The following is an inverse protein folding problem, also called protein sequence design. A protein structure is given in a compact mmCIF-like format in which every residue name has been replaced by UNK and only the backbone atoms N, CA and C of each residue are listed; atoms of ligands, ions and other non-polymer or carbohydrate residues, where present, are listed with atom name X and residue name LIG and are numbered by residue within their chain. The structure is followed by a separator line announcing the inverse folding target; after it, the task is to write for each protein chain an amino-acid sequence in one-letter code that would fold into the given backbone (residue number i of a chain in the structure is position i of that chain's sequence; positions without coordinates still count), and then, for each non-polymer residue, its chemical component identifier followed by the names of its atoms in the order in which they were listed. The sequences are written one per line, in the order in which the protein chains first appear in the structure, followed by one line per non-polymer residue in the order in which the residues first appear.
data_IF_571674437335
#
_entry.id   IF_571674437335
#
_cell.length_a   1.000
_cell.length_b   1.000
_cell.length_c   1.000
_cell.angle_alpha   90.00
_cell.angle_beta   90.00
_cell.angle_gamma   90.00
#
_symmetry.space_group_name_H-M   'P 1'
#
loop_
_entity.id
_entity.type
_entity.pdbx_description
1 polymer ?
#
# COMPACT_ATOMS: atom_id res chain seq x y z
N UNK A 1 -19.09 -30.86 -9.52
CA UNK A 1 -18.38 -31.93 -8.83
C UNK A 1 -17.11 -32.69 -9.98
N UNK A 2 -18.40 -33.61 -10.69
CA UNK A 2 -17.04 -34.12 -11.77
C UNK A 2 -17.20 -33.12 -13.39
N UNK A 3 -16.96 -31.84 -13.39
CA UNK A 3 -16.17 -31.27 -14.37
C UNK A 3 -14.97 -30.50 -13.76
N UNK A 4 -14.54 -30.86 -12.47
CA UNK A 4 -12.95 -29.94 -11.78
C UNK A 4 -11.98 -30.48 -12.37
N UNK A 5 -11.34 -29.88 -12.66
CA UNK A 5 -9.83 -29.80 -13.03
C UNK A 5 -8.99 -28.82 -12.94
N UNK A 6 -7.91 -29.27 -12.54
CA UNK A 6 -6.25 -28.58 -12.43
C UNK A 6 -6.03 -27.83 -13.40
N UNK A 7 -5.01 -27.01 -13.58
CA UNK A 7 -4.69 -25.83 -14.07
C UNK A 7 -4.23 -26.66 -15.78
N UNK A 8 -3.96 -27.69 -15.19
CA UNK A 8 -3.11 -28.83 -16.98
C UNK A 8 -4.39 -29.15 -17.11
N UNK A 9 -5.56 -29.63 -16.52
CA UNK A 9 -6.47 -30.13 -16.95
C UNK A 9 -7.01 -31.63 -16.51
N UNK A 10 -6.50 -32.11 -15.87
CA UNK A 10 -6.77 -33.36 -14.76
C UNK A 10 -7.11 -33.56 -13.67
N UNK A 11 -7.97 -34.50 -13.67
CA UNK A 11 -9.02 -34.50 -13.14
C UNK A 11 -8.76 -34.93 -11.64
N UNK A 12 -9.36 -34.64 -10.50
CA UNK A 12 -9.46 -35.26 -9.69
C UNK A 12 -8.45 -36.55 -8.79
N UNK A 13 -9.19 -38.00 -10.00
CA UNK A 13 -8.74 -39.59 -10.19
C UNK A 13 -7.60 -39.45 -11.29
N UNK A 14 -7.16 -38.24 -11.66
CA UNK A 14 -5.60 -38.04 -12.01
C UNK A 14 -4.68 -38.57 -11.65
N UNK A 15 -3.81 -39.48 -11.38
CA UNK A 15 -2.32 -39.06 -10.28
C UNK A 15 -1.36 -38.06 -10.45
N UNK A 16 -1.22 -37.13 -11.43
CA UNK A 16 -0.82 -35.80 -11.51
C UNK A 16 -1.87 -34.87 -11.49
N UNK A 17 -2.72 -34.99 -10.34
CA UNK A 17 -3.62 -33.72 -10.21
C UNK A 17 -3.00 -32.94 -9.15
N UNK A 18 -3.08 -31.83 -9.67
CA UNK A 18 -3.10 -30.66 -8.69
C UNK A 18 -4.36 -29.94 -7.86
N UNK A 19 -4.59 -30.52 -6.86
CA UNK A 19 -5.54 -29.68 -5.94
C UNK A 19 -5.64 -28.58 -5.77
N UNK A 20 -4.19 -27.80 -5.46
CA UNK A 20 -4.07 -26.11 -5.50
C UNK A 20 -4.32 -25.10 -6.66
N UNK A 21 -4.64 -25.65 -7.93
CA UNK A 21 -5.05 -25.04 -9.01
C UNK A 21 -6.36 -25.80 -9.25
N UNK A 22 -7.33 -24.87 -10.66
CA UNK A 22 -8.45 -25.07 -11.10
C UNK A 22 -8.24 -24.32 -12.45
N UNK A 23 -8.66 -25.35 -13.33
CA UNK A 23 -8.90 -25.44 -14.19
C UNK A 23 -10.15 -23.83 -15.06
N UNK A 24 -9.96 -23.30 -15.55
CA UNK A 24 -11.20 -21.90 -15.54
C UNK A 24 -11.34 -22.00 -16.86
N UNK A 25 -12.05 -21.99 -17.80
CA UNK A 25 -12.12 -21.50 -18.95
C UNK A 25 -12.41 -20.15 -19.67
N UNK A 26 -11.59 -20.07 -20.12
CA UNK A 26 -11.26 -18.59 -21.03
C UNK A 26 -12.84 -18.16 -21.41
N UNK A 27 -13.82 -18.53 -21.79
CA UNK A 27 -15.67 -18.46 -21.50
C UNK A 27 -15.72 -18.05 -20.81
N UNK A 28 -15.61 -18.74 -19.63
CA UNK A 28 -16.16 -18.81 -18.03
C UNK A 28 -15.65 -16.96 -17.48
N UNK A 29 -13.91 -16.85 -17.87
CA UNK A 29 -13.77 -15.83 -17.31
C UNK A 29 -14.40 -14.69 -17.72
N UNK A 30 -14.54 -14.55 -19.41
CA UNK A 30 -15.11 -13.45 -20.07
C UNK A 30 -16.35 -13.66 -19.24
N UNK A 31 -17.23 -14.32 -19.12
CA UNK A 31 -18.87 -14.05 -18.95
C UNK A 31 -18.99 -13.73 -16.95
N UNK A 32 -18.43 -14.04 -16.43
CA UNK A 32 -17.93 -13.62 -14.64
C UNK A 32 -17.17 -12.57 -15.22
N UNK A 33 -16.27 -11.87 -15.60
CA UNK A 33 -15.49 -10.81 -15.73
C UNK A 33 -16.10 -9.73 -16.70
N UNK A 34 -17.00 -9.78 -17.44
CA UNK A 34 -17.54 -8.65 -18.10
C UNK A 34 -17.54 -7.11 -18.03
N UNK A 35 -16.57 -6.80 -18.32
CA UNK A 35 -16.24 -5.33 -17.37
C UNK A 35 -14.67 -5.23 -17.14
N UNK A 36 -14.02 -6.26 -16.47
CA UNK A 36 -12.74 -6.35 -16.50
C UNK A 36 -11.63 -7.32 -17.62
N UNK A 37 -10.96 -6.82 -17.72
CA UNK A 37 -9.66 -7.14 -19.34
C UNK A 37 -8.95 -7.73 -18.29
N UNK A 38 -9.40 -9.40 -18.54
CA UNK A 38 -7.94 -10.14 -18.09
C UNK A 38 -7.01 -10.02 -19.20
N UNK A 39 -6.01 -9.14 -18.50
CA UNK A 39 -4.65 -9.06 -19.07
C UNK A 39 -3.93 -10.56 -19.23
N UNK A 40 -3.33 -10.97 -20.44
CA UNK A 40 -2.65 -12.11 -20.54
C UNK A 40 -1.36 -12.05 -19.66
N UNK A 41 -1.09 -13.62 -18.97
CA UNK A 41 0.05 -13.79 -18.15
C UNK A 41 -0.59 -15.44 -17.22
N UNK A 42 0.49 -15.92 -17.10
CA UNK A 42 0.76 -16.93 -16.09
C UNK A 42 -0.20 -16.80 -15.01
N UNK A 43 -0.63 -15.66 -14.71
CA UNK A 43 -1.55 -15.20 -13.28
C UNK A 43 -2.34 -14.46 -13.78
N UNK A 44 -3.30 -15.16 -13.21
CA UNK A 44 -5.03 -14.05 -13.32
C UNK A 44 -4.87 -12.89 -12.67
N UNK A 45 -5.00 -11.81 -13.62
CA UNK A 45 -4.50 -10.65 -13.07
C UNK A 45 -6.20 -9.89 -13.90
N UNK A 46 -6.94 -9.52 -12.90
CA UNK A 46 -8.49 -8.40 -12.95
C UNK A 46 -7.80 -6.98 -12.45
N UNK A 47 -7.98 -6.16 -13.34
CA UNK A 47 -7.84 -4.95 -12.78
C UNK A 47 -8.33 -3.55 -14.26
N UNK A 48 -8.11 -2.66 -13.68
CA UNK A 48 -8.49 -1.44 -14.64
C UNK A 48 -7.29 -0.59 -14.24
N UNK A 49 -7.23 0.57 -15.64
CA UNK A 49 -6.02 1.45 -15.09
C UNK A 49 -6.75 2.42 -13.86
N UNK A 50 -5.70 3.32 -12.89
CA UNK A 50 -6.42 4.27 -12.25
C UNK A 50 -7.40 5.47 -12.95
N UNK A 51 -7.00 5.82 -13.73
CA UNK A 51 -7.49 6.64 -14.84
C UNK A 51 -8.57 6.23 -15.24
N UNK A 52 -9.35 5.49 -15.19
CA UNK A 52 -10.17 4.73 -15.40
C UNK A 52 -10.95 4.24 -14.65
N UNK A 53 -10.82 4.82 -13.57
CA UNK A 53 -11.35 3.87 -12.03
C UNK A 53 -12.79 4.10 -11.81
N UNK A 54 -13.12 5.59 -11.89
CA UNK A 54 -14.33 5.88 -12.00
C UNK A 54 -15.63 5.26 -12.72
N UNK A 55 -14.94 5.02 -14.20
CA UNK A 55 -15.91 3.80 -15.41
C UNK A 55 -16.24 2.42 -14.79
N UNK A 56 -14.82 2.09 -14.18
CA UNK A 56 -14.74 0.78 -14.07
C UNK A 56 -15.63 -0.17 -12.64
N UNK A 57 -15.70 1.24 -11.59
CA UNK A 57 -15.84 0.92 -10.30
C UNK A 57 -17.51 1.37 -10.43
N UNK A 58 -18.12 2.23 -11.49
CA UNK A 58 -19.58 2.46 -11.70
C UNK A 58 -20.04 0.56 -12.37
N UNK A 59 -19.43 0.30 -13.26
CA UNK A 59 -19.71 -1.06 -13.87
C UNK A 59 -19.84 -1.96 -13.06
N UNK A 60 -18.98 -1.87 -11.74
CA UNK A 60 -18.70 -2.86 -10.36
C UNK A 60 -20.29 -3.12 -9.70
N UNK A 61 -20.08 -1.43 -9.43
CA UNK A 61 -21.83 -1.28 -9.26
C UNK A 61 -22.86 -1.32 -8.72
N UNK A 62 -23.00 -1.12 -10.25
CA UNK A 62 -24.25 -1.10 -11.24
C UNK A 62 -24.18 -2.96 -11.24
N UNK A 63 -23.81 -3.84 -10.94
CA UNK A 63 -23.83 -5.38 -11.43
C UNK A 63 -23.84 -5.78 -9.60
N UNK A 64 -24.03 -4.75 -8.78
CA UNK A 64 -23.78 -5.28 -7.35
C UNK A 64 -22.62 -5.66 -6.46
N UNK A 65 -21.64 -5.47 -7.00
CA UNK A 65 -20.33 -5.43 -6.47
C UNK A 65 -20.40 -4.41 -5.54
N UNK A 66 -19.35 -4.88 -3.99
CA UNK A 66 -18.98 -3.60 -3.36
C UNK A 66 -17.82 -3.31 -3.84
N UNK A 67 -17.54 -1.86 -4.29
CA UNK A 67 -16.36 -1.48 -4.55
C UNK A 67 -15.92 -0.35 -3.33
N UNK A 68 -15.32 -0.61 -2.83
CA UNK A 68 -14.42 0.30 -1.66
C UNK A 68 -12.84 1.08 -2.14
N UNK A 69 -13.17 2.14 -2.00
CA UNK A 69 -11.72 3.29 -2.55
C UNK A 69 -10.95 4.35 -0.99
N UNK A 70 -10.20 3.59 -0.11
CA UNK A 70 -9.67 4.54 0.77
C UNK A 70 -8.56 5.41 -0.06
N UNK A 71 -9.15 6.69 -0.22
CA UNK A 71 -7.77 7.35 -0.46
C UNK A 71 -8.16 8.93 0.41
N UNK A 72 -7.09 9.32 0.48
CA UNK A 72 -7.22 11.08 1.47
C UNK A 72 -6.98 12.11 0.20
N UNK A 73 -7.99 12.24 -0.76
CA UNK A 73 -8.16 13.41 -2.08
C UNK A 73 -8.31 14.86 -1.06
N UNK A 74 -6.89 15.31 -0.91
CA UNK A 74 -7.23 16.72 -0.69
C UNK A 74 -7.08 17.70 -2.01
N UNK A 75 -8.05 18.64 -2.59
CA UNK A 75 -7.50 19.08 -3.58
C UNK A 75 -6.59 20.08 -3.42
N UNK A 76 -6.01 20.82 -4.49
CA UNK A 76 -4.93 21.65 -4.56
C UNK A 76 -6.04 22.99 -3.87
N UNK A 77 -7.13 23.08 -4.20
CA UNK A 77 -7.90 24.28 -3.70
C UNK A 77 -8.55 24.00 -2.29
N UNK A 78 -8.40 22.67 -1.73
CA UNK A 78 -9.01 22.68 -0.49
C UNK A 78 -7.30 22.81 0.50
N UNK A 79 -6.04 22.33 0.14
CA UNK A 79 -4.60 22.74 0.23
C UNK A 79 -4.61 24.36 0.10
N UNK A 80 -4.87 25.06 -0.28
CA UNK A 80 -4.65 26.80 -0.35
C UNK A 80 -5.69 27.29 0.70
N UNK A 81 -7.12 26.50 0.73
CA UNK A 81 -7.70 27.63 1.67
C UNK A 81 -7.45 26.92 3.30
N UNK A 82 -6.74 25.73 3.13
CA UNK A 82 -6.28 25.17 4.46
C UNK A 82 -4.98 26.07 4.80
N UNK A 83 -4.22 26.01 3.76
CA UNK A 83 -2.67 26.79 4.35
C UNK A 83 -2.78 28.56 4.70
N UNK A 84 -4.46 29.18 4.34
CA UNK A 84 -4.23 30.41 4.30
C UNK A 84 -5.09 30.18 6.28
N UNK A 85 -5.48 29.58 6.54
CA UNK A 85 -6.70 29.24 7.73
C UNK A 85 -5.63 28.67 8.83
N UNK A 86 -4.36 28.27 8.91
CA UNK A 86 -3.63 26.78 9.46
C UNK A 86 -2.27 28.09 10.26
N UNK A 87 -2.58 28.85 11.31
CA UNK A 87 -1.24 28.70 12.95
C UNK A 87 -1.65 27.27 13.06
N UNK A 88 -0.35 26.10 13.24
CA UNK A 88 -0.55 25.32 13.58
C UNK A 88 -0.59 23.75 12.38
N UNK A 89 -0.24 24.10 11.23
CA UNK A 89 -0.55 22.78 10.41
C UNK A 89 0.53 21.62 10.40
N UNK A 90 1.26 21.38 11.19
CA UNK A 90 1.85 20.37 11.28
C UNK A 90 1.18 19.41 12.04
N UNK A 91 0.68 19.72 13.01
CA UNK A 91 -0.17 18.77 13.97
C UNK A 91 -1.17 18.28 13.27
N UNK A 92 -2.00 19.03 12.77
CA UNK A 92 -3.39 18.54 12.21
C UNK A 92 -3.49 17.29 10.60
N UNK A 93 -1.72 17.51 10.35
CA UNK A 93 -1.66 16.76 8.97
C UNK A 93 -1.27 15.53 9.94
N UNK A 94 -0.35 15.43 10.33
CA UNK A 94 0.15 14.44 11.71
C UNK A 94 -1.10 13.67 12.22
N UNK A 95 -2.47 14.00 12.54
CA UNK A 95 -3.55 13.33 12.90
C UNK A 95 -4.20 12.77 11.73
N UNK A 96 -4.29 13.44 10.96
CA UNK A 96 -4.83 12.91 9.73
C UNK A 96 -3.95 11.56 9.11
N UNK A 97 -3.18 11.59 9.08
CA UNK A 97 -2.37 10.73 8.66
C UNK A 97 -2.58 9.46 9.93
N UNK A 98 -2.61 9.56 11.13
CA UNK A 98 -2.87 8.57 12.00
C UNK A 98 -4.19 7.65 11.75
N UNK A 99 -5.21 8.67 11.63
CA UNK A 99 -6.64 8.27 11.41
C UNK A 99 -6.84 7.70 10.42
N UNK A 100 -6.46 8.03 9.40
CA UNK A 100 -6.43 7.16 7.45
C UNK A 100 -5.38 5.95 7.81
N UNK A 101 -4.40 6.07 8.59
CA UNK A 101 -3.78 4.46 8.54
C UNK A 101 -4.64 3.46 9.73
N UNK A 102 -5.31 4.07 10.60
CA UNK A 102 -6.24 3.40 11.44
C UNK A 102 -7.48 2.88 10.91
N UNK A 103 -8.20 3.39 9.92
CA UNK A 103 -9.18 3.81 9.25
C UNK A 103 -9.18 2.18 8.13
N UNK A 104 -8.00 2.46 6.90
CA UNK A 104 -7.44 1.75 6.52
C UNK A 104 -7.03 0.43 6.92
N UNK A 105 -6.59 0.07 8.42
CA UNK A 105 -6.60 -1.23 9.06
C UNK A 105 -7.82 -1.83 9.24
N UNK A 106 -8.38 -0.84 9.68
CA UNK A 106 -9.91 -1.66 10.05
C UNK A 106 -10.57 -2.14 9.33
N UNK A 107 -10.51 -1.57 8.19
CA UNK A 107 -11.19 -2.13 6.48
C UNK A 107 -10.79 -3.39 6.29
N UNK A 108 -9.47 -3.43 6.10
CA UNK A 108 -8.05 -4.13 5.66
C UNK A 108 -8.39 -5.81 6.77
N UNK A 109 -8.55 -5.37 7.78
CA UNK A 109 -8.98 -6.55 9.12
C UNK A 109 -10.05 -6.81 8.64
N UNK A 110 -11.40 -5.98 8.15
CA UNK A 110 -12.77 -6.62 8.12
C UNK A 110 -13.14 -7.02 7.40
N UNK A 111 -12.04 -6.92 6.08
CA UNK A 111 -12.06 -7.45 4.57
C UNK A 111 -11.43 -8.39 4.50
N UNK A 112 -10.63 -8.95 5.48
CA UNK A 112 -9.91 -10.21 5.57
C UNK A 112 -10.51 -11.26 6.45
N UNK A 113 -11.12 -10.86 7.55
CA UNK A 113 -11.57 -12.03 8.16
C UNK A 113 -13.10 -12.14 8.32
N UNK A 114 -13.90 -10.71 8.56
CA UNK A 114 -15.25 -11.25 8.15
C UNK A 114 -16.22 -11.34 7.19
N UNK A 115 -15.42 -10.38 6.06
CA UNK A 115 -16.68 -10.43 4.45
C UNK A 115 -15.98 -11.93 3.64
N UNK A 116 -13.85 -12.07 3.65
CA UNK A 116 -13.15 -12.89 2.97
C UNK A 116 -13.89 -12.90 1.63
N UNK A 117 -14.03 -11.66 1.08
CA UNK A 117 -14.59 -11.74 -0.78
C UNK A 117 -12.70 -11.78 -1.30
N UNK A 118 -12.87 -11.87 -2.27
CA UNK A 118 -11.21 -11.19 -3.19
C UNK A 118 -11.61 -10.15 -3.69
N UNK A 119 -10.63 -8.99 -3.07
CA UNK A 119 -10.20 -8.04 -3.17
C UNK A 119 -8.83 -7.64 -3.56
N UNK A 120 -8.93 -6.28 -4.01
CA UNK A 120 -7.57 -5.61 -4.07
C UNK A 120 -7.81 -4.34 -3.40
N UNK A 121 -6.37 -4.43 -2.53
CA UNK A 121 -6.48 -2.93 -1.67
C UNK A 121 -5.29 -1.73 -2.13
N UNK A 122 -5.33 -0.88 -2.41
CA UNK A 122 -4.38 -0.08 -2.46
C UNK A 122 -3.75 0.79 -1.60
N UNK A 123 -2.97 1.03 -1.11
CA UNK A 123 -2.78 2.13 -0.37
C UNK A 123 -1.35 2.59 -0.33
N UNK A 124 -1.27 4.10 0.20
CA UNK A 124 0.05 4.15 -0.03
C UNK A 124 1.03 3.80 1.85
N UNK A 125 0.03 3.78 3.00
CA UNK A 125 0.41 3.53 3.96
C UNK A 125 1.38 2.13 3.75
N UNK A 126 2.66 2.73 3.97
CA UNK A 126 3.71 1.57 4.08
C UNK A 126 3.75 0.71 5.56
N UNK A 127 3.37 1.75 6.73
CA UNK A 127 3.55 1.10 8.00
C UNK A 127 2.24 -0.16 8.16
N UNK A 128 0.64 0.09 7.09
CA UNK A 128 -0.19 -1.07 7.10
C UNK A 128 0.33 -2.35 6.82
N UNK A 129 1.53 -2.19 5.59
CA UNK A 129 1.27 -3.16 4.84
C UNK A 129 2.42 -4.38 5.22
N UNK A 130 3.38 -3.79 6.15
CA UNK A 130 4.13 -4.47 7.81
C UNK A 130 3.26 -5.18 8.00
N UNK A 131 2.12 -4.43 8.80
CA UNK A 131 1.27 -5.03 9.69
C UNK A 131 0.34 -6.39 9.10
N UNK A 132 -0.26 -5.60 8.02
CA UNK A 132 -1.58 -7.00 6.72
C UNK A 132 -0.10 -7.97 6.66
N UNK A 133 1.19 -8.26 6.32
CA UNK A 133 2.10 -9.21 6.03
C UNK A 133 1.80 -10.46 7.11
N UNK A 134 1.30 -10.18 8.42
CA UNK A 134 0.93 -11.33 9.01
C UNK A 134 0.20 -11.95 8.89
N UNK A 135 -1.09 -11.67 8.03
CA UNK A 135 -2.84 -12.30 8.14
C UNK A 135 -2.38 -13.11 6.66
N UNK A 136 -2.55 -14.27 6.80
CA UNK A 136 -2.21 -15.47 5.78
C UNK A 136 -3.48 -15.23 4.40
N UNK A 137 -4.39 -14.36 4.81
CA UNK A 137 -5.16 -14.37 3.64
C UNK A 137 -4.93 -13.11 3.11
N UNK A 138 -3.73 -12.21 3.09
CA UNK A 138 -3.36 -11.56 2.56
C UNK A 138 -1.95 -11.30 1.60
N UNK A 139 -2.19 -11.73 0.15
CA UNK A 139 -0.74 -11.35 -0.06
C UNK A 139 -0.39 -9.87 -0.43
N UNK A 140 0.67 -9.97 -0.66
CA UNK A 140 1.54 -8.16 -0.31
C UNK A 140 1.86 -8.16 -2.00
N UNK A 141 2.11 -7.23 -2.42
CA UNK A 141 2.19 -6.85 -4.38
C UNK A 141 2.33 -5.44 -4.32
N UNK A 142 3.11 -5.25 -5.24
CA UNK A 142 3.33 -3.59 -5.39
C UNK A 142 3.58 -3.46 -7.11
N UNK A 143 4.12 -2.48 -7.67
CA UNK A 143 3.76 -2.10 -9.37
C UNK A 143 5.44 -1.75 -9.39
N UNK A 144 5.92 -2.61 -10.40
CA UNK A 144 7.16 -2.86 -10.45
C UNK A 144 8.06 -1.75 -10.90
N UNK A 145 8.93 -1.02 -10.33
CA UNK A 145 9.20 0.14 -11.39
C UNK A 145 11.46 -0.30 -11.68
N UNK A 146 11.38 0.61 -11.90
CA UNK A 146 13.40 0.50 -12.55
C UNK A 146 13.72 1.97 -12.13
N UNK A 147 14.76 2.04 -11.64
CA UNK A 147 15.28 3.46 -11.17
C UNK A 147 16.79 3.19 -12.20
N UNK A 148 16.79 4.18 -12.74
CA UNK A 148 17.98 4.69 -13.60
C UNK A 148 19.14 5.81 -12.43
N UNK A 149 19.99 6.25 -13.05
CA UNK A 149 20.79 6.38 -11.92
C UNK A 149 20.26 6.56 -10.02
N UNK A 150 20.52 5.32 -9.94
CA UNK A 150 19.83 5.45 -8.16
C UNK A 150 21.16 5.83 -7.22
N UNK A 151 20.75 7.00 -6.72
CA UNK A 151 21.90 7.63 -6.11
C UNK A 151 21.93 7.94 -4.75
N UNK A 152 21.81 7.11 -3.74
CA UNK A 152 21.26 7.05 -2.25
C UNK A 152 21.66 8.68 -1.85
N UNK A 153 22.35 9.19 -2.15
CA UNK A 153 22.82 10.85 -1.69
C UNK A 153 21.94 11.77 -2.40
N UNK A 154 21.52 11.56 -3.07
CA UNK A 154 19.90 12.86 -4.02
C UNK A 154 19.47 11.78 -4.66
N UNK A 155 18.58 10.91 -4.04
CA UNK A 155 17.18 10.55 -4.98
C UNK A 155 16.41 11.39 -5.34
N UNK A 156 16.27 12.96 -5.77
CA UNK A 156 15.68 13.82 -6.21
C UNK A 156 16.13 13.84 -7.53
N UNK A 157 16.92 13.29 -7.89
CA UNK A 157 17.04 13.43 -9.57
C UNK A 157 17.24 11.68 -10.30
N UNK A 158 16.48 10.66 -9.14
CA UNK A 158 16.52 9.45 -9.81
C UNK A 158 15.48 9.37 -11.00
N UNK A 159 15.99 8.78 -11.68
CA UNK A 159 14.81 8.66 -13.02
C UNK A 159 14.19 7.15 -12.93
N UNK A 160 12.81 7.30 -12.56
CA UNK A 160 11.83 5.94 -12.22
C UNK A 160 11.31 5.77 -13.63
N UNK A 161 10.98 4.05 -14.10
CA UNK A 161 10.18 4.16 -15.13
C UNK A 161 9.56 2.95 -14.51
N UNK A 162 8.26 3.24 -14.67
CA UNK A 162 7.26 2.27 -14.44
C UNK A 162 6.82 1.15 -15.32
N UNK A 163 7.36 -0.09 -14.64
CA UNK A 163 6.99 -1.36 -15.76
C UNK A 163 5.89 -1.91 -15.72
N UNK A 164 4.85 -1.35 -14.92
CA UNK A 164 3.61 -1.63 -15.35
C UNK A 164 3.46 -3.47 -14.82
N UNK A 165 4.39 -3.79 -14.08
CA UNK A 165 4.33 -5.14 -13.64
C UNK A 165 3.82 -5.60 -12.21
N UNK A 166 2.99 -6.10 -11.98
CA UNK A 166 2.63 -6.27 -10.54
C UNK A 166 3.73 -7.67 -10.13
N UNK A 167 4.31 -7.57 -8.79
CA UNK A 167 5.51 -7.91 -7.86
C UNK A 167 5.43 -7.96 -6.49
N UNK A 168 5.34 -9.32 -6.11
CA UNK A 168 5.18 -9.96 -4.77
C UNK A 168 5.90 -9.04 -4.45
N UNK A 169 5.84 -8.92 -2.82
CA UNK A 169 5.91 -8.14 -1.65
C UNK A 169 5.73 -6.48 -1.76
N UNK A 170 6.02 -5.95 -0.49
CA UNK A 170 5.98 -4.18 -0.51
C UNK A 170 6.83 -3.40 -1.37
N UNK A 171 6.64 -2.54 -1.89
CA UNK A 171 7.20 -1.55 -2.84
C UNK A 171 8.28 -0.86 -1.74
N UNK A 172 9.46 -1.03 -2.10
CA UNK A 172 10.74 -1.27 -1.35
C UNK A 172 11.12 0.16 -1.02
N UNK A 173 10.80 1.17 -2.15
CA UNK A 173 10.85 2.72 -1.96
C UNK A 173 9.65 3.22 -2.17
N UNK A 174 9.79 4.79 -1.58
CA UNK A 174 8.42 5.84 -1.97
C UNK A 174 9.23 6.89 -3.53
N UNK A 175 8.38 6.93 -4.44
CA UNK A 175 8.31 7.58 -5.64
C UNK A 175 8.29 8.87 -5.78
N UNK A 176 7.83 9.43 -4.62
CA UNK A 176 7.03 10.64 -4.26
C UNK A 176 7.64 12.02 -4.88
N UNK A 177 9.15 11.91 -4.22
CA UNK A 177 9.80 12.89 -5.00
C UNK A 177 9.47 13.26 -6.37
N UNK A 178 9.79 11.80 -7.21
CA UNK A 178 10.33 11.43 -8.68
C UNK A 178 8.46 12.35 -9.61
N UNK A 179 7.30 11.68 -8.94
CA UNK A 179 6.15 12.11 -8.80
C UNK A 179 6.06 13.75 -9.11
N UNK A 180 7.03 15.00 -8.08
CA UNK A 180 6.54 15.70 -7.82
C UNK A 180 7.27 16.49 -9.72
N UNK A 181 8.39 16.08 -9.20
CA UNK A 181 8.94 16.61 -10.64
C UNK A 181 8.39 16.23 -12.09
N UNK A 182 7.84 15.31 -12.47
CA UNK A 182 6.85 15.31 -13.15
C UNK A 182 5.93 15.86 -13.59
N UNK A 183 5.47 16.03 -11.97
CA UNK A 183 3.97 17.11 -12.07
C UNK A 183 4.94 18.62 -12.46
N UNK A 184 5.89 18.75 -12.83
CA UNK A 184 6.37 20.32 -12.94
C UNK A 184 6.82 20.59 -11.60
N UNK A 185 6.67 20.44 -10.48
CA UNK A 185 7.37 20.82 -9.04
C UNK A 185 8.43 21.48 -9.25
N UNK A 186 8.99 22.78 -8.78
CA UNK A 186 10.15 22.82 -8.89
C UNK A 186 11.46 22.59 -8.34
N UNK A 187 12.97 21.93 -8.96
CA UNK A 187 13.38 21.28 -8.27
C UNK A 187 14.34 21.88 -6.74
N UNK A 188 14.37 22.86 -6.38
CA UNK A 188 15.09 23.32 -5.63
C UNK A 188 13.84 22.91 -4.16
N UNK A 189 12.37 22.65 -4.65
CA UNK A 189 11.02 22.64 -4.02
C UNK A 189 11.62 21.21 -3.26
N UNK A 190 11.41 20.23 -4.65
CA UNK A 190 11.59 19.04 -3.84
C UNK A 190 12.87 18.39 -3.23
N UNK A 191 14.36 19.74 -3.77
CA UNK A 191 15.19 19.21 -2.79
C UNK A 191 14.81 19.54 -1.20
N UNK A 192 14.59 20.69 -1.48
CA UNK A 192 13.98 20.87 0.38
C UNK A 192 13.05 19.82 0.92
N UNK A 193 12.21 19.54 0.20
CA UNK A 193 10.98 18.78 0.88
C UNK A 193 11.77 17.00 1.47
N UNK A 194 13.17 17.20 0.57
CA UNK A 194 13.80 15.56 0.99
C UNK A 194 14.49 16.13 2.06
N UNK A 195 14.81 17.04 1.81
CA UNK A 195 15.51 17.20 3.07
C UNK A 195 14.85 17.18 4.70
N UNK A 196 13.76 17.99 4.73
CA UNK A 196 12.59 18.26 5.48
C UNK A 196 12.42 16.66 5.73
N UNK A 197 12.54 15.63 5.07
CA UNK A 197 11.63 14.23 4.76
C UNK A 197 13.13 13.57 5.91
N UNK A 198 13.76 13.78 5.75
CA UNK A 198 15.10 13.05 6.49
C UNK A 198 15.00 13.86 7.74
N UNK A 199 14.98 14.93 7.85
CA UNK A 199 14.91 15.15 9.51
C UNK A 199 13.89 14.76 10.26
N UNK A 200 12.65 14.82 9.79
CA UNK A 200 11.51 14.33 10.20
C UNK A 200 11.60 12.80 10.46
N UNK A 201 12.41 11.76 9.27
CA UNK A 201 12.51 10.46 9.53
C UNK A 201 13.59 10.01 10.49
N UNK A 202 14.54 10.74 10.73
CA UNK A 202 15.66 10.73 11.72
C UNK A 202 15.04 11.34 13.42
N UNK A 203 13.85 11.71 13.29
CA UNK A 203 13.50 12.55 14.86
C UNK A 203 12.48 11.54 15.43
N UNK A 204 11.77 11.06 14.09
CA UNK A 204 11.04 9.59 14.43
C UNK A 204 11.70 7.95 14.81
N UNK A 205 12.89 8.06 13.93
CA UNK A 205 13.67 6.67 14.55
C UNK A 205 14.11 7.13 15.53
N UNK A 206 15.03 8.09 16.09
CA UNK A 206 15.02 8.70 17.15
C UNK A 206 14.19 8.34 18.42
N UNK A 207 12.96 8.73 18.47
CA UNK A 207 12.05 8.59 19.34
C UNK A 207 11.79 7.20 19.43
N UNK A 208 11.81 6.29 18.23
CA UNK A 208 11.43 4.92 17.93
C UNK A 208 12.55 3.92 18.86
N UNK A 209 13.93 4.12 19.16
CA UNK A 209 15.05 3.47 19.48
C UNK A 209 14.95 3.89 20.61
N UNK A 210 14.95 5.13 21.19
CA UNK A 210 14.38 5.43 22.50
C UNK A 210 13.41 4.25 23.22
N UNK A 211 12.02 4.55 22.85
CA UNK A 211 11.21 3.58 23.07
C UNK A 211 11.41 2.44 23.38
N UNK A 212 11.78 1.64 22.15
CA UNK A 212 12.55 0.01 22.38
C UNK A 212 14.30 0.07 23.41
N UNK A 213 14.30 1.44 23.44
CA UNK A 213 15.53 0.30 24.83
C UNK A 213 14.72 0.86 26.02
N UNK A 214 13.65 1.91 25.95
CA UNK A 214 12.96 1.58 27.69
C UNK A 214 12.25 0.63 27.78
N UNK A 215 12.20 -0.04 26.44
CA UNK A 215 11.09 -1.23 26.59
C UNK A 215 12.09 -2.52 26.98
N UNK A 216 13.05 -2.51 26.74
CA UNK A 216 14.36 -3.38 27.10
C UNK A 216 14.77 -3.20 28.65
N UNK A 217 15.38 -1.91 28.88
CA UNK A 217 15.65 -1.51 30.24
C UNK A 217 14.31 -2.42 31.25
N UNK A 218 12.96 -2.34 31.19
CA UNK A 218 11.63 -2.32 31.42
C UNK A 218 11.61 -3.73 31.79
N UNK A 219 12.22 -4.53 30.51
CA UNK A 219 11.53 -5.99 30.37
C UNK A 219 12.93 -6.54 31.71
N UNK A 220 13.69 -5.86 31.61
CA UNK A 220 15.13 -6.79 32.00
C UNK A 220 15.45 -6.26 34.12
N UNK A 221 13.99 -5.63 34.29
CA UNK A 221 13.87 -5.31 35.59
C UNK A 221 14.84 -3.96 36.04
N UNK A 222 14.91 -3.19 35.31
CA UNK A 222 15.82 -1.85 35.46
C UNK A 222 14.20 -1.16 36.61
N UNK A 223 15.07 -0.08 37.35
CA UNK A 223 14.32 0.59 38.58
C UNK A 223 13.83 1.42 37.69
N UNK A 224 12.61 1.87 38.64
CA UNK A 224 11.45 3.18 38.38
C UNK A 224 12.61 4.49 38.15
N UNK A 225 13.21 4.57 39.00
CA UNK A 225 14.07 5.57 38.68
C UNK A 225 14.68 6.32 37.39
N UNK A 226 15.37 4.94 36.92
CA UNK A 226 16.18 4.71 35.63
C UNK A 226 15.41 5.16 34.48
N UNK A 227 14.15 4.49 34.77
CA UNK A 227 13.01 4.44 33.18
C UNK A 227 12.20 6.13 33.54
N UNK A 228 12.27 6.46 34.61
CA UNK A 228 11.52 7.70 34.88
C UNK A 228 12.55 8.72 34.18
N UNK A 229 14.17 8.38 34.16
CA UNK A 229 14.89 9.36 33.52
C UNK A 229 15.16 9.28 32.09
N UNK A 230 14.76 8.23 31.90
CA UNK A 230 14.94 7.66 30.17
C UNK A 230 13.62 8.18 29.50
N UNK A 231 12.98 8.13 30.17
CA UNK A 231 11.00 8.61 29.73
C UNK A 231 11.20 10.66 30.03
N UNK A 232 11.91 10.65 30.67
CA UNK A 232 12.19 12.05 30.67
C UNK A 232 13.02 12.83 29.50
N UNK A 233 13.82 12.19 28.90
CA UNK A 233 14.38 12.20 28.25
C UNK A 233 14.11 12.27 26.45
N UNK A 234 13.12 11.57 26.70
CA UNK A 234 12.03 11.34 24.92
C UNK A 234 11.87 13.04 24.62
#
# INVERSE_FOLDING_TARGET
PEKIRDAQGHRPDDDDYDPSTLFVPAQFLKEQTEGLTFMRGNYAHAGFPEAAYGKFADQLVSRGYKVARVEQTETPQQLEERNQKARGAKEKVVRRTFDGTAIASAVLSDVSRRIQCRSFFSTHYHSLCKTAAVNPNIALAHMACMVENENESNPTEECVTFLYRLTDGVCPKSYGFFAARLAGVRQEVVKEAYEASRVLFDSVNRKKMAIAAIKEVARGGGSVEQLREMISAL
#
